data_IF_897583696845
#
_entry.id   IF_897583696845
#
_cell.length_a   1.000
_cell.length_b   1.000
_cell.length_c   1.000
_cell.angle_alpha   90.00
_cell.angle_beta   90.00
_cell.angle_gamma   90.00
#
_symmetry.space_group_name_H-M   'P 1'
#
loop_
_entity.id
_entity.type
_entity.pdbx_description
1 polymer ?
#
# COMPACT_ATOMS: atom_id res chain seq x y z
N UNK A 1 -59.06 -6.92 -28.51
CA UNK A 1 -59.12 -6.90 -29.98
C UNK A 1 -57.55 -7.10 -30.49
N UNK A 2 -57.12 -8.09 -31.32
CA UNK A 2 -55.87 -8.21 -32.03
C UNK A 2 -54.65 -7.54 -31.34
N UNK A 3 -53.58 -8.20 -30.57
CA UNK A 3 -52.92 -9.77 -30.70
C UNK A 3 -51.62 -9.87 -32.23
N UNK A 4 -50.58 -9.79 -32.24
CA UNK A 4 -49.55 -10.36 -32.52
C UNK A 4 -48.75 -9.32 -32.64
N UNK A 5 -47.06 -9.36 -31.66
CA UNK A 5 -46.15 -11.22 -32.20
C UNK A 5 -44.82 -10.29 -31.66
N UNK A 6 -43.87 -11.10 -31.33
CA UNK A 6 -44.06 -13.02 -31.17
C UNK A 6 -43.03 -13.25 -29.65
N UNK A 7 -42.48 -14.46 -29.18
CA UNK A 7 -41.52 -14.81 -28.90
C UNK A 7 -40.37 -14.49 -28.36
N UNK A 8 -39.35 -14.21 -27.21
CA UNK A 8 -39.13 -15.91 -26.99
C UNK A 8 -37.86 -16.55 -27.49
N UNK A 9 -36.85 -17.08 -27.06
CA UNK A 9 -36.73 -18.22 -25.80
C UNK A 9 -35.05 -18.49 -25.31
N UNK A 10 -34.78 -18.39 -24.10
CA UNK A 10 -34.92 -18.79 -22.94
C UNK A 10 -34.16 -20.47 -23.51
N UNK A 11 -33.05 -20.50 -22.56
CA UNK A 11 -32.18 -22.25 -22.03
C UNK A 11 -31.58 -22.70 -23.21
N UNK A 12 -30.04 -23.11 -23.21
CA UNK A 12 -29.34 -23.98 -23.33
C UNK A 12 -28.22 -24.41 -22.68
N UNK A 13 -28.33 -25.65 -22.17
CA UNK A 13 -27.21 -25.85 -21.01
C UNK A 13 -26.62 -27.46 -22.14
N UNK A 14 -25.45 -27.03 -21.38
CA UNK A 14 -23.92 -28.20 -21.98
C UNK A 14 -23.88 -29.21 -22.86
N UNK A 15 -22.88 -28.92 -24.30
CA UNK A 15 -22.71 -29.98 -24.91
C UNK A 15 -21.33 -30.62 -24.53
N UNK A 16 -20.92 -31.69 -23.93
CA UNK A 16 -19.69 -32.16 -23.47
C UNK A 16 -19.11 -33.10 -25.04
N UNK A 17 -18.20 -33.09 -25.26
CA UNK A 17 -17.31 -33.59 -26.18
C UNK A 17 -17.27 -34.19 -27.40
N UNK A 18 -16.58 -33.87 -28.78
CA UNK A 18 -16.63 -34.63 -29.60
C UNK A 18 -15.51 -35.07 -29.62
N UNK A 19 -14.32 -36.12 -29.17
CA UNK A 19 -13.00 -36.23 -29.56
C UNK A 19 -12.83 -37.21 -30.31
N UNK A 20 -12.61 -36.78 -31.42
CA UNK A 20 -11.50 -38.13 -32.62
C UNK A 20 -10.57 -37.45 -33.80
N UNK A 21 -9.13 -37.68 -33.33
CA UNK A 21 -8.09 -37.46 -33.97
C UNK A 21 -7.84 -36.84 -35.66
N UNK A 22 -6.79 -35.81 -35.59
CA UNK A 22 -6.10 -35.58 -36.79
C UNK A 22 -4.99 -34.52 -36.36
N UNK A 23 -3.86 -35.52 -36.52
CA UNK A 23 -2.67 -35.29 -36.93
C UNK A 23 -1.99 -34.28 -36.05
N UNK A 24 -0.92 -34.79 -34.91
CA UNK A 24 0.03 -34.03 -34.95
C UNK A 24 0.65 -32.50 -35.53
N UNK A 25 0.72 -31.76 -34.88
CA UNK A 25 1.41 -30.31 -35.61
C UNK A 25 2.00 -29.75 -34.15
N UNK A 26 3.08 -29.92 -34.76
CA UNK A 26 4.29 -28.97 -33.31
C UNK A 26 3.77 -28.04 -32.84
N UNK A 27 2.25 -27.79 -32.40
CA UNK A 27 1.63 -26.31 -31.90
C UNK A 27 3.11 -25.71 -30.80
N UNK A 28 3.90 -25.04 -31.47
CA UNK A 28 4.55 -23.79 -30.40
C UNK A 28 3.92 -23.65 -29.39
N UNK A 29 4.26 -23.24 -27.57
CA UNK A 29 3.56 -23.31 -27.23
C UNK A 29 3.38 -22.32 -27.08
N UNK A 30 2.20 -21.52 -27.36
CA UNK A 30 1.37 -20.57 -28.11
C UNK A 30 1.35 -19.56 -26.06
N UNK A 31 2.00 -18.74 -25.93
CA UNK A 31 2.26 -17.78 -24.62
C UNK A 31 0.55 -17.71 -24.54
N UNK A 32 0.27 -17.55 -23.11
CA UNK A 32 -1.52 -17.61 -22.95
C UNK A 32 -1.92 -15.92 -23.82
N UNK A 33 -3.00 -15.76 -24.24
CA UNK A 33 -2.98 -14.39 -24.61
C UNK A 33 -3.47 -13.54 -23.19
N UNK A 34 -2.53 -12.20 -23.52
CA UNK A 34 -3.22 -11.49 -22.02
C UNK A 34 -4.59 -11.43 -22.36
N UNK A 35 -5.65 -11.26 -21.53
CA UNK A 35 -6.68 -10.85 -21.81
C UNK A 35 -7.10 -9.77 -20.69
N UNK A 36 -6.89 -8.70 -21.81
CA UNK A 36 -7.40 -7.43 -20.62
C UNK A 36 -8.64 -6.68 -20.27
N UNK A 37 -8.85 -6.90 -18.94
CA UNK A 37 -9.71 -6.68 -17.68
C UNK A 37 -10.78 -5.55 -18.39
N UNK A 38 -12.02 -5.69 -17.57
CA UNK A 38 -12.47 -4.01 -17.19
C UNK A 38 -12.26 -3.17 -15.97
N UNK A 39 -11.58 -2.13 -16.13
CA UNK A 39 -11.85 -1.35 -14.82
C UNK A 39 -13.06 -1.55 -13.81
N UNK A 40 -14.13 -0.88 -14.78
CA UNK A 40 -15.36 -0.85 -14.20
C UNK A 40 -16.09 -2.54 -13.78
N UNK A 41 -14.80 -3.25 -14.07
CA UNK A 41 -15.74 -4.63 -13.20
C UNK A 41 -15.80 -4.91 -11.45
N UNK A 42 -17.20 -5.33 -11.53
CA UNK A 42 -17.52 -5.31 -9.75
C UNK A 42 -16.40 -5.93 -8.79
N UNK A 43 -15.68 -7.17 -9.67
CA UNK A 43 -14.51 -7.92 -8.70
C UNK A 43 -13.30 -7.12 -8.76
N UNK A 44 -13.02 -6.53 -9.95
CA UNK A 44 -11.41 -5.30 -9.88
C UNK A 44 -11.69 -3.94 -8.98
N UNK A 45 -13.08 -3.26 -8.65
CA UNK A 45 -13.28 -2.08 -8.37
C UNK A 45 -12.80 -2.02 -6.71
N UNK A 46 -12.97 -3.08 -5.77
CA UNK A 46 -12.48 -3.67 -4.69
C UNK A 46 -10.79 -3.67 -4.26
N UNK A 47 -9.91 -3.99 -5.19
CA UNK A 47 -9.21 -4.76 -5.64
C UNK A 47 -7.86 -3.16 -5.75
N UNK A 48 -8.85 -2.14 -7.13
CA UNK A 48 -8.31 -0.98 -7.40
C UNK A 48 -8.34 0.12 -6.11
N UNK A 49 -9.03 -0.28 -5.20
CA UNK A 49 -9.45 0.61 -3.88
C UNK A 49 -8.22 0.57 -2.93
N UNK A 50 -7.81 -0.37 -2.79
CA UNK A 50 -6.89 -1.09 -1.49
C UNK A 50 -5.80 -0.85 -2.20
N UNK A 51 -5.05 -1.48 -3.86
CA UNK A 51 -3.76 -0.52 -3.96
C UNK A 51 -3.64 0.85 -4.16
N UNK A 52 -4.87 1.44 -4.64
CA UNK A 52 -4.98 3.12 -4.83
C UNK A 52 -4.14 3.36 -2.80
N UNK A 53 -4.80 2.46 -2.16
CA UNK A 53 -5.03 3.38 -0.99
C UNK A 53 -3.80 3.10 -0.26
N UNK A 54 -2.73 1.66 -0.74
CA UNK A 54 -1.54 1.41 -0.30
C UNK A 54 -0.17 2.19 -1.03
N UNK A 55 -0.92 3.02 -1.91
CA UNK A 55 -0.06 3.66 -2.60
C UNK A 55 0.09 4.93 -2.41
N UNK A 56 -1.00 5.18 -1.72
CA UNK A 56 -0.90 6.97 -1.09
C UNK A 56 -0.39 6.11 0.05
N UNK A 57 -0.51 5.76 0.84
CA UNK A 57 0.35 5.58 2.57
C UNK A 57 1.94 5.52 2.07
N UNK A 58 2.26 4.53 1.38
CA UNK A 58 3.97 4.29 1.21
C UNK A 58 4.09 5.88 0.88
N UNK A 59 3.39 6.81 0.10
CA UNK A 59 4.14 8.27 -0.55
C UNK A 59 4.08 8.51 1.00
N UNK A 60 3.04 8.68 1.70
CA UNK A 60 3.19 9.18 2.97
C UNK A 60 4.65 8.80 3.98
N UNK A 61 4.84 7.21 3.89
CA UNK A 61 5.89 6.98 4.28
C UNK A 61 7.10 7.55 3.89
N UNK A 62 7.32 7.66 2.69
CA UNK A 62 8.40 8.73 1.93
C UNK A 62 8.85 10.02 2.13
N UNK A 63 7.21 10.60 2.55
CA UNK A 63 7.21 12.28 3.49
C UNK A 63 7.44 12.07 4.27
N UNK A 64 7.41 11.46 4.94
CA UNK A 64 7.78 11.12 6.60
C UNK A 64 8.91 10.79 6.95
N UNK A 65 10.00 9.53 6.32
CA UNK A 65 10.96 9.19 6.43
C UNK A 65 12.16 10.64 6.10
N UNK A 66 11.13 10.93 5.27
CA UNK A 66 12.57 12.16 4.15
C UNK A 66 12.38 13.32 5.05
N UNK A 67 11.10 13.79 5.95
CA UNK A 67 11.09 14.61 6.25
C UNK A 67 12.02 14.86 7.73
N UNK A 68 12.04 13.70 8.30
CA UNK A 68 13.08 13.66 9.67
C UNK A 68 14.16 14.44 9.72
N UNK A 69 14.84 15.14 8.66
CA UNK A 69 15.87 15.49 7.70
C UNK A 69 15.53 17.24 8.72
N UNK A 70 14.10 17.74 8.81
CA UNK A 70 14.08 19.25 9.40
C UNK A 70 13.80 19.17 10.43
N UNK A 71 13.31 18.46 10.78
CA UNK A 71 13.17 18.93 12.71
C UNK A 71 14.67 18.60 13.19
N UNK A 72 14.51 19.72 14.58
CA UNK A 72 15.73 20.02 15.04
C UNK A 72 16.62 19.10 15.26
N UNK A 73 17.90 18.52 15.26
CA UNK A 73 18.11 17.01 15.35
C UNK A 73 18.77 17.62 16.86
N UNK A 74 19.21 18.24 17.56
CA UNK A 74 19.91 18.74 18.75
C UNK A 74 18.93 18.49 19.85
N UNK A 75 17.38 17.79 19.97
CA UNK A 75 16.61 17.05 20.32
C UNK A 75 16.15 15.85 20.22
N UNK A 76 16.26 14.95 20.45
CA UNK A 76 15.69 13.41 20.78
C UNK A 76 14.34 13.41 20.81
N UNK A 77 13.89 14.44 21.33
CA UNK A 77 12.06 14.75 21.62
C UNK A 77 11.27 15.03 20.07
N UNK A 78 12.22 15.39 19.27
CA UNK A 78 12.49 16.63 18.22
C UNK A 78 12.25 15.44 17.00
N UNK A 79 12.83 14.20 17.35
CA UNK A 79 12.58 12.92 16.24
C UNK A 79 10.86 12.22 17.26
N UNK A 80 10.41 13.36 16.65
CA UNK A 80 8.65 13.30 17.31
C UNK A 80 7.94 11.90 16.38
N UNK A 81 7.12 10.99 16.63
CA UNK A 81 6.17 10.43 16.15
C UNK A 81 5.93 11.09 14.57
N UNK A 82 6.79 12.10 14.34
CA UNK A 82 6.26 12.11 12.64
C UNK A 82 6.35 11.14 11.45
N UNK A 83 6.82 10.31 12.13
CA UNK A 83 6.92 9.26 11.22
C UNK A 83 5.77 8.49 11.09
N UNK A 84 4.53 8.86 11.97
CA UNK A 84 3.38 8.26 11.35
C UNK A 84 2.71 9.14 10.48
N UNK A 85 1.88 8.54 9.86
CA UNK A 85 0.97 9.00 8.88
C UNK A 85 0.18 10.60 9.46
N UNK A 86 -0.21 11.91 8.82
CA UNK A 86 -0.12 12.69 9.89
C UNK A 86 -1.97 12.42 10.23
N UNK A 87 -2.45 11.88 9.42
CA UNK A 87 -3.77 11.17 9.79
C UNK A 87 -3.59 10.11 11.03
N UNK A 88 -2.99 9.07 11.05
CA UNK A 88 -2.80 8.37 12.40
C UNK A 88 -2.35 9.31 13.65
N UNK A 89 -1.74 10.27 13.97
CA UNK A 89 -1.01 10.77 14.83
C UNK A 89 -2.19 11.34 15.90
N UNK A 90 -2.14 10.79 17.00
CA UNK A 90 -3.60 10.84 17.90
C UNK A 90 -3.46 12.40 17.83
N UNK A 91 -4.03 13.46 18.05
CA UNK A 91 -4.05 14.93 18.32
C UNK A 91 -3.64 15.13 19.71
N UNK A 92 -2.57 15.64 20.13
CA UNK A 92 -2.16 15.56 21.30
C UNK A 92 -2.90 15.87 22.61
N UNK A 93 -3.65 17.13 21.89
CA UNK A 93 -4.59 17.71 22.73
C UNK A 93 -5.68 16.80 23.33
N UNK A 94 -6.60 16.22 22.25
CA UNK A 94 -7.59 15.11 22.69
C UNK A 94 -7.07 13.67 23.33
N UNK A 95 -5.98 13.05 22.66
CA UNK A 95 -5.38 11.57 22.64
C UNK A 95 -4.41 11.71 23.17
N UNK A 96 -4.15 12.07 24.34
CA UNK A 96 -2.46 11.65 24.67
C UNK A 96 -1.95 10.21 24.57
N UNK A 97 -0.78 10.49 24.22
CA UNK A 97 0.25 9.02 24.29
C UNK A 97 0.64 8.57 25.44
N UNK A 98 -0.08 7.08 25.24
CA UNK A 98 0.25 6.42 26.62
C UNK A 98 1.63 6.25 27.26
N UNK A 99 2.26 5.92 25.87
CA UNK A 99 3.70 5.53 26.39
C UNK A 99 4.64 6.04 24.91
N UNK A 100 5.40 6.48 25.56
CA UNK A 100 6.47 7.41 24.14
C UNK A 100 7.85 6.92 25.09
N UNK A 101 8.71 6.34 24.05
CA UNK A 101 9.94 5.83 24.57
C UNK A 101 10.93 6.87 23.16
N UNK A 102 12.09 7.77 23.44
CA UNK A 102 12.75 7.83 22.10
C UNK A 102 14.14 7.41 22.92
N UNK A 103 15.50 6.92 21.70
CA UNK A 103 16.57 7.08 22.07
C UNK A 103 17.48 7.15 20.53
N UNK A 104 18.64 6.44 21.11
CA UNK A 104 19.89 6.16 20.22
C UNK A 104 20.53 5.02 20.78
N UNK A 105 20.45 3.96 19.84
CA UNK A 105 21.19 2.86 20.16
C UNK A 105 22.02 2.11 19.16
N UNK A 106 23.24 1.50 18.81
CA UNK A 106 24.17 0.78 17.86
C UNK A 106 23.92 1.75 16.39
N UNK A 107 23.94 3.00 16.21
CA UNK A 107 24.08 3.95 15.35
C UNK A 107 22.54 4.16 14.67
N UNK A 108 21.49 3.69 15.16
CA UNK A 108 20.03 3.86 15.10
C UNK A 108 19.34 4.64 16.38
N UNK A 109 18.40 5.76 15.53
CA UNK A 109 17.63 6.03 16.28
C UNK A 109 16.27 6.01 16.43
N UNK A 110 15.96 5.81 17.56
CA UNK A 110 14.43 4.43 17.77
C UNK A 110 13.50 4.98 18.57
N UNK A 111 12.56 5.11 18.34
CA UNK A 111 10.89 5.55 18.97
C UNK A 111 9.95 4.56 18.49
N UNK A 112 9.41 4.25 20.17
CA UNK A 112 8.31 3.30 20.67
C UNK A 112 7.20 4.02 21.31
N UNK A 113 6.11 4.52 20.46
CA UNK A 113 4.74 5.35 20.63
C UNK A 113 3.67 4.26 20.67
N UNK A 114 2.72 4.25 21.88
CA UNK A 114 1.20 3.51 22.15
C UNK A 114 0.66 4.26 21.98
N UNK A 115 -0.70 3.97 22.11
CA UNK A 115 -2.08 5.08 22.57
C UNK A 115 -2.95 3.64 22.28
N UNK A 116 -3.65 3.91 23.29
CA UNK A 116 -5.00 2.87 23.74
C UNK A 116 -5.98 4.40 23.83
N UNK A 117 -7.11 4.41 23.10
CA UNK A 117 -8.29 4.93 23.60
C UNK A 117 -9.15 4.06 23.30
N UNK A 118 -10.68 4.49 23.76
CA UNK A 118 -11.83 3.68 24.14
C UNK A 118 -12.26 2.65 22.85
N UNK A 119 -11.89 3.32 21.73
CA UNK A 119 -12.26 2.39 20.38
C UNK A 119 -11.03 1.54 20.09
N UNK A 120 -10.14 1.90 19.84
CA UNK A 120 -8.97 1.01 19.00
C UNK A 120 -7.47 1.05 19.71
N UNK A 121 -6.20 0.51 19.82
CA UNK A 121 -5.27 0.72 20.18
C UNK A 121 -4.14 0.98 18.92
N UNK A 122 -3.18 1.43 19.19
CA UNK A 122 -2.05 1.70 17.98
C UNK A 122 -1.02 1.95 18.39
N UNK A 123 0.13 1.29 17.85
CA UNK A 123 1.67 0.80 18.39
C UNK A 123 2.37 1.19 17.10
N UNK A 124 3.64 2.18 17.44
CA UNK A 124 4.42 2.51 16.58
C UNK A 124 5.91 2.34 17.04
N UNK A 125 6.59 1.77 16.19
CA UNK A 125 7.89 1.10 16.37
C UNK A 125 9.27 1.06 15.43
N UNK A 126 9.38 2.70 15.38
CA UNK A 126 10.51 2.85 14.03
C UNK A 126 12.12 2.88 14.68
N UNK A 127 12.70 2.62 13.63
CA UNK A 127 14.24 2.97 13.47
C UNK A 127 14.54 3.65 12.08
N UNK A 128 15.44 5.07 12.57
CA UNK A 128 15.74 6.17 11.56
C UNK A 128 17.63 5.70 11.96
N UNK A 129 17.97 5.68 10.76
CA UNK A 129 19.76 6.06 10.42
C UNK A 129 19.66 6.83 9.65
N UNK A 130 20.71 7.55 10.00
CA UNK A 130 21.41 8.86 9.07
C UNK A 130 22.60 8.52 9.06
N UNK A 131 23.14 9.20 7.64
CA UNK A 131 24.82 8.85 7.56
C UNK A 131 24.83 10.17 6.65
N UNK A 132 26.28 10.39 6.92
CA UNK A 132 27.46 11.20 5.93
C UNK A 132 28.43 10.79 5.31
N UNK A 133 28.72 10.85 4.26
CA UNK A 133 30.00 10.02 3.21
C UNK A 133 30.16 8.82 3.76
N UNK A 134 28.98 7.47 4.01
CA UNK A 134 28.64 6.45 4.26
C UNK A 134 28.75 6.76 5.95
N UNK A 135 29.34 7.30 6.78
CA UNK A 135 29.34 6.86 8.04
C UNK A 135 28.20 7.54 8.88
N UNK A 136 27.98 6.48 10.16
CA UNK A 136 26.59 6.87 10.54
C UNK A 136 26.42 8.28 11.86
N UNK A 137 25.41 8.93 11.79
CA UNK A 137 26.06 10.28 12.31
C UNK A 137 24.21 10.44 13.89
N UNK A 138 24.54 10.50 15.04
CA UNK A 138 23.56 10.48 15.60
C UNK A 138 22.58 12.05 15.69
N UNK A 139 23.78 13.34 15.46
CA UNK A 139 23.45 14.43 15.20
C UNK A 139 23.09 14.99 13.84
N UNK A 140 22.47 14.64 12.37
CA UNK A 140 22.39 14.99 11.35
C UNK A 140 22.45 16.73 11.11
N UNK A 141 23.27 16.84 9.90
CA UNK A 141 23.50 18.39 9.70
C UNK A 141 22.33 18.11 8.29
N UNK A 142 22.30 19.27 7.32
CA UNK A 142 22.09 19.41 6.05
C UNK A 142 22.48 18.65 5.38
N UNK A 143 23.81 18.21 5.28
CA UNK A 143 24.79 17.44 4.49
C UNK A 143 24.03 15.96 4.41
N UNK A 144 23.46 15.05 5.22
CA UNK A 144 22.68 13.47 4.80
C UNK A 144 22.39 13.55 3.10
N UNK A 145 23.83 12.52 3.47
CA UNK A 145 23.19 11.79 2.28
C UNK A 145 22.62 10.38 1.89
N UNK A 146 22.43 9.89 3.05
CA UNK A 146 21.32 8.78 3.26
C UNK A 146 20.85 8.59 4.18
N UNK A 147 19.94 7.73 4.34
CA UNK A 147 18.12 7.57 5.35
C UNK A 147 18.28 6.07 4.97
N UNK A 148 18.18 5.33 6.57
CA UNK A 148 17.52 4.00 6.89
C UNK A 148 16.33 4.35 7.28
N UNK A 149 15.23 4.27 6.98
CA UNK A 149 14.11 4.05 7.75
C UNK A 149 13.35 2.35 7.64
N UNK A 150 13.30 2.06 8.92
CA UNK A 150 12.31 0.57 9.17
C UNK A 150 11.38 1.22 10.32
N UNK A 151 10.21 0.90 9.67
CA UNK A 151 8.76 1.78 10.70
C UNK A 151 8.23 0.31 10.36
N UNK A 152 7.21 0.59 11.83
CA UNK A 152 6.80 -0.74 12.01
C UNK A 152 5.52 -0.24 13.03
N UNK A 153 4.02 -0.43 12.45
CA UNK A 153 2.95 0.49 13.08
C UNK A 153 1.41 -0.78 12.76
N UNK A 154 0.67 -0.47 14.03
CA UNK A 154 -0.63 -1.58 13.54
C UNK A 154 -1.41 -0.37 14.97
N UNK A 155 -2.97 -0.94 13.91
CA UNK A 155 -3.90 0.36 14.71
C UNK A 155 -5.02 -1.78 14.78
N UNK A 156 -5.54 -1.53 15.89
CA UNK A 156 -6.51 -2.26 16.21
C UNK A 156 -7.35 -2.38 17.04
N UNK A 157 -8.94 -2.74 16.56
CA UNK A 157 -10.12 -1.76 17.11
C UNK A 157 -10.25 -3.17 18.20
N UNK A 158 -10.20 -2.81 19.55
CA UNK A 158 -10.05 -2.94 21.08
C UNK A 158 -11.68 -3.93 20.75
N UNK A 159 -13.13 -4.02 20.14
CA UNK A 159 -14.05 -4.41 19.77
C UNK A 159 -14.14 -5.02 18.25
N UNK A 160 -13.74 -5.88 18.81
CA UNK A 160 -14.04 -6.81 17.61
C UNK A 160 -15.12 -7.69 17.02
N UNK A 161 -16.27 -7.26 17.76
CA UNK A 161 -18.17 -7.94 17.39
C UNK A 161 -18.88 -7.16 16.48
N UNK A 162 -17.89 -5.73 16.02
CA UNK A 162 -18.61 -5.08 15.23
C UNK A 162 -18.05 -4.66 14.45
N UNK A 163 -18.80 -3.87 13.06
CA UNK A 163 -17.93 -3.39 11.74
C UNK A 163 -16.56 -2.60 12.31
N UNK A 164 -15.36 -2.61 11.95
CA UNK A 164 -14.08 -2.48 12.32
C UNK A 164 -13.10 -2.79 11.29
N UNK A 165 -12.22 -1.99 11.16
CA UNK A 165 -10.55 -2.04 10.23
C UNK A 165 -9.61 -2.43 11.19
N UNK A 166 -8.80 -3.16 10.96
CA UNK A 166 -7.37 -3.66 11.60
C UNK A 166 -6.45 -3.42 11.14
N UNK A 167 -5.21 -2.55 11.21
CA UNK A 167 -4.37 -2.45 9.93
C UNK A 167 -3.04 -2.49 10.78
N UNK A 168 -2.18 -2.81 9.68
CA UNK A 168 -0.64 -3.48 10.73
C UNK A 168 0.33 -3.26 9.09
N UNK A 169 1.14 -2.74 9.34
CA UNK A 169 2.50 -2.08 8.75
C UNK A 169 4.27 -2.84 9.08
N UNK A 170 4.77 -3.14 7.89
CA UNK A 170 6.10 -2.32 7.95
C UNK A 170 6.79 -1.90 6.96
N UNK A 171 7.67 -0.85 7.12
CA UNK A 171 8.10 -0.78 5.81
C UNK A 171 9.53 -0.60 6.07
N UNK A 172 10.56 -1.02 5.55
CA UNK A 172 12.16 -1.06 5.05
C UNK A 172 13.00 -0.03 4.13
N UNK A 173 13.00 1.29 4.29
CA UNK A 173 13.45 2.14 2.72
C UNK A 173 14.17 2.54 3.13
N UNK A 174 15.35 2.46 1.97
CA UNK A 174 16.99 3.20 2.04
C UNK A 174 16.57 4.36 1.24
N UNK A 175 16.90 5.87 1.65
CA UNK A 175 17.02 6.58 1.20
C UNK A 175 17.98 7.13 0.91
N UNK A 176 18.65 6.94 -0.83
CA UNK A 176 19.78 7.84 -1.64
C UNK A 176 19.94 9.20 -1.96
N UNK A 177 21.38 9.37 -1.69
CA UNK A 177 21.53 10.73 -3.07
C UNK A 177 20.37 12.33 -2.33
N UNK A 178 20.61 12.55 -0.89
CA UNK A 178 19.57 13.57 -0.15
C UNK A 178 20.32 14.78 -0.18
N UNK A 179 22.19 14.10 -0.58
CA UNK A 179 22.05 16.04 -0.59
C UNK A 179 22.31 16.41 -2.19
N UNK A 180 22.05 15.42 -3.16
CA UNK A 180 21.69 16.07 -4.51
C UNK A 180 20.09 16.53 -4.74
N UNK A 181 19.67 16.58 -6.10
CA UNK A 181 18.53 17.57 -6.50
C UNK A 181 17.38 16.39 -6.31
N UNK A 182 17.64 14.89 -6.66
CA UNK A 182 17.03 14.14 -6.64
C UNK A 182 17.64 12.79 -5.90
N UNK A 183 16.28 12.62 -5.12
CA UNK A 183 16.98 11.01 -4.18
C UNK A 183 16.33 10.02 -4.66
N UNK A 184 17.51 8.95 -4.84
CA UNK A 184 16.48 7.43 -4.94
C UNK A 184 16.11 6.80 -3.48
N UNK A 185 15.21 6.03 -3.86
CA UNK A 185 14.05 5.31 -2.91
C UNK A 185 14.62 3.64 -3.41
N UNK A 186 14.81 2.85 -2.39
CA UNK A 186 14.95 1.64 -2.36
C UNK A 186 14.39 1.05 -1.20
N UNK A 187 13.78 -0.71 -1.15
CA UNK A 187 13.32 -1.40 -0.24
C UNK A 187 12.31 -1.82 -0.14
N UNK A 188 12.08 -2.94 0.67
CA UNK A 188 10.38 -3.22 0.96
C UNK A 188 9.43 -2.89 1.77
N UNK A 189 7.87 -3.24 2.09
CA UNK A 189 7.50 -2.92 2.31
C UNK A 189 6.36 -4.10 2.71
N UNK A 190 5.20 -4.43 4.19
CA UNK A 190 4.57 -5.79 4.10
C UNK A 190 3.40 -4.56 4.92
N UNK A 191 2.41 -4.70 3.99
CA UNK A 191 1.07 -4.11 4.81
C UNK A 191 -0.22 -5.08 5.07
N UNK A 192 -0.89 -5.22 6.10
CA UNK A 192 -2.01 -6.12 6.41
C UNK A 192 -3.28 -4.93 6.80
N UNK A 193 -4.57 -5.27 5.96
CA UNK A 193 -5.47 -4.19 6.19
C UNK A 193 -6.96 -5.63 6.20
N UNK A 194 -7.34 -5.57 7.47
CA UNK A 194 -8.42 -6.41 7.74
C UNK A 194 -9.69 -5.88 7.78
N UNK A 195 -10.52 -6.06 7.16
CA UNK A 195 -11.95 -5.39 7.12
C UNK A 195 -12.96 -6.17 7.53
N UNK A 196 -13.73 -5.63 8.59
CA UNK A 196 -14.89 -6.50 9.27
C UNK A 196 -16.12 -5.39 8.99
N UNK A 197 -17.13 -6.16 8.43
CA UNK A 197 -18.71 -5.34 8.35
C UNK A 197 -19.90 -6.08 8.87
N UNK A 198 -20.50 -5.60 9.35
CA UNK A 198 -21.73 -6.51 10.11
C UNK A 198 -22.84 -5.48 10.77
N UNK A 199 -24.07 -6.03 9.84
CA UNK A 199 -25.20 -5.43 9.83
C UNK A 199 -26.31 -6.64 10.26
N UNK A 200 -27.58 -6.21 10.58
CA UNK A 200 -28.52 -7.12 11.12
C UNK A 200 -28.90 -8.46 10.00
N UNK A 201 -28.05 -8.75 8.71
CA UNK A 201 -28.47 -9.43 8.12
C UNK A 201 -27.38 -9.61 7.33
N UNK A 202 -26.03 -9.14 7.26
CA UNK A 202 -25.27 -9.30 6.28
C UNK A 202 -23.80 -8.98 7.14
N UNK A 203 -23.19 -9.78 6.86
CA UNK A 203 -21.67 -9.48 7.40
C UNK A 203 -20.63 -9.93 6.30
N UNK A 204 -19.77 -9.24 6.14
CA UNK A 204 -18.04 -9.51 5.62
C UNK A 204 -16.53 -9.35 6.59
N UNK A 205 -15.94 -10.46 6.22
CA UNK A 205 -14.56 -10.14 6.72
C UNK A 205 -13.83 -10.38 5.53
N UNK A 206 -13.21 -9.57 5.54
CA UNK A 206 -11.49 -9.67 4.32
C UNK A 206 -10.43 -9.17 5.40
N UNK A 207 -9.37 -10.03 4.89
CA UNK A 207 -7.87 -9.89 4.78
C UNK A 207 -7.21 -9.84 3.59
N UNK A 208 -6.27 -8.52 3.61
CA UNK A 208 -5.29 -8.46 3.26
C UNK A 208 -4.24 -8.03 3.06
N UNK A 209 -3.33 -8.64 2.05
CA UNK A 209 -1.63 -8.65 2.62
C UNK A 209 -1.05 -8.13 1.56
N UNK A 210 -0.23 -7.17 1.35
CA UNK A 210 0.35 -6.66 0.13
C UNK A 210 1.83 -7.11 0.46
N UNK A 211 2.60 -7.40 0.08
CA UNK A 211 4.05 -7.73 0.09
C UNK A 211 4.67 -6.42 -1.19
N UNK A 212 5.56 -5.37 -0.99
CA UNK A 212 5.99 -4.60 -1.99
C UNK A 212 7.29 -4.87 -1.94
N UNK A 213 8.10 -3.98 -3.14
CA UNK A 213 9.29 -3.92 -3.28
C UNK A 213 9.73 -2.40 -4.11
N UNK A 214 10.48 -1.42 -3.77
CA UNK A 214 10.43 -0.55 -4.11
C UNK A 214 11.72 -0.48 -4.66
N UNK A 215 12.41 -0.37 -5.99
CA UNK A 215 13.27 -0.58 -6.74
C UNK A 215 13.33 0.99 -7.51
N UNK A 216 14.44 2.05 -7.57
CA UNK A 216 15.07 2.78 -8.09
C UNK A 216 13.69 3.93 -8.16
N UNK A 217 13.14 3.95 -7.45
CA UNK A 217 11.99 4.93 -7.12
C UNK A 217 13.14 6.84 -6.81
N UNK A 218 12.85 7.36 -7.71
CA UNK A 218 13.50 8.55 -8.08
C UNK A 218 12.36 9.74 -7.02
N UNK A 219 12.49 10.95 -5.90
CA UNK A 219 11.56 12.00 -5.73
C UNK A 219 12.90 13.44 -5.73
N UNK A 220 12.32 14.39 -5.93
CA UNK A 220 13.18 15.58 -6.13
C UNK A 220 12.53 16.42 -5.22
N UNK A 221 14.02 17.37 -4.80
CA UNK A 221 14.27 17.89 -3.81
C UNK A 221 13.71 19.13 -3.83
N UNK A 222 12.31 19.50 -3.41
CA UNK A 222 11.39 20.86 -3.44
C UNK A 222 12.47 21.98 -2.76
N UNK A 223 12.10 23.73 -2.87
CA UNK A 223 12.62 24.96 -2.62
C UNK A 223 12.44 24.54 -1.02
N UNK A 224 11.13 23.70 0.19
CA UNK A 224 11.29 23.35 0.83
C UNK A 224 11.93 22.29 1.63
N UNK A 225 12.72 21.81 1.11
CA UNK A 225 13.41 20.30 1.08
C UNK A 225 12.53 18.93 0.64
N UNK A 226 12.66 18.01 2.16
CA UNK A 226 11.70 16.86 1.16
C UNK A 226 10.63 16.49 2.01
N UNK A 227 10.08 17.25 2.44
CA UNK A 227 8.69 17.00 2.82
C UNK A 227 7.74 16.53 1.62
N UNK A 228 7.86 17.09 0.81
CA UNK A 228 6.69 16.25 -0.19
C UNK A 228 6.91 15.19 -1.08
N UNK A 229 8.25 14.54 -1.06
CA UNK A 229 8.60 12.70 -1.24
C UNK A 229 7.85 12.52 -2.22
N UNK A 230 7.40 13.29 -3.45
CA UNK A 230 6.68 12.78 -4.59
C UNK A 230 7.14 12.17 -5.75
N UNK A 231 6.89 11.06 -5.67
CA UNK A 231 7.52 9.95 -6.75
C UNK A 231 7.68 10.76 -8.49
N UNK A 232 8.74 11.31 -9.27
CA UNK A 232 9.22 11.87 -10.38
C UNK A 232 9.41 10.41 -11.41
N UNK A 233 9.75 9.22 -10.89
CA UNK A 233 10.04 8.15 -11.59
C UNK A 233 10.40 6.86 -11.07
N UNK A 234 10.47 6.01 -11.30
CA UNK A 234 10.77 4.63 -10.72
C UNK A 234 9.56 3.51 -11.14
N UNK A 235 10.24 2.50 -9.97
CA UNK A 235 8.92 1.49 -9.97
C UNK A 235 8.86 0.50 -8.70
N UNK A 236 7.80 0.65 -8.30
CA UNK A 236 6.95 -0.28 -7.23
C UNK A 236 6.32 -1.37 -8.01
N UNK A 237 6.76 -2.66 -7.58
CA UNK A 237 6.24 -4.31 -7.14
C UNK A 237 5.50 -4.71 -6.17
N UNK A 238 4.04 -4.94 -6.63
CA UNK A 238 3.41 -5.73 -5.29
C UNK A 238 2.76 -7.13 -5.67
N UNK A 239 2.87 -7.19 -4.53
CA UNK A 239 1.79 -8.79 -4.44
C UNK A 239 0.55 -8.76 -3.58
N UNK A 240 -0.71 -8.69 -3.85
CA UNK A 240 -1.55 -7.96 -3.31
C UNK A 240 -2.21 -9.93 -2.68
N UNK A 241 -2.59 -10.16 -1.58
CA UNK A 241 -3.21 -11.25 -1.85
C UNK A 241 -4.16 -11.18 -1.08
N UNK A 242 -5.70 -11.94 -0.83
CA UNK A 242 -6.95 -11.76 0.14
C UNK A 242 -7.61 -12.94 0.19
N UNK A 243 -8.11 -12.78 1.15
CA UNK A 243 -9.00 -14.04 1.37
C UNK A 243 -10.12 -12.90 2.21
N UNK A 244 -11.29 -13.35 1.91
CA UNK A 244 -12.77 -13.05 2.47
C UNK A 244 -14.00 -13.86 2.76
N UNK A 245 -14.65 -13.46 3.49
CA UNK A 245 -16.14 -14.46 3.70
C UNK A 245 -17.19 -13.63 3.95
N UNK A 246 -18.30 -13.93 3.01
CA UNK A 246 -19.35 -13.09 3.09
C UNK A 246 -20.39 -13.90 3.70
N UNK A 247 -21.34 -13.38 4.60
CA UNK A 247 -22.89 -14.16 4.81
C UNK A 247 -24.04 -13.15 4.70
N UNK A 248 -25.18 -12.85 3.45
CA UNK A 248 -25.88 -12.31 3.89
C UNK A 248 -27.21 -13.42 3.51
N UNK A 249 -28.55 -12.31 3.70
CA UNK A 249 -29.40 -12.77 3.94
C UNK A 249 -30.37 -13.93 2.66
N UNK A 250 -29.57 -14.71 1.85
CA UNK A 250 -30.08 -15.00 1.01
C UNK A 250 -29.01 -15.99 0.35
N UNK A 251 -27.46 -15.03 0.56
CA UNK A 251 -26.54 -16.71 -0.24
C UNK A 251 -25.13 -16.79 1.20
N UNK A 252 -24.17 -16.90 1.33
CA UNK A 252 -23.39 -17.08 1.74
C UNK A 252 -21.98 -17.51 0.98
N UNK A 253 -20.81 -16.89 1.18
CA UNK A 253 -19.60 -17.31 0.53
C UNK A 253 -18.29 -17.27 0.71
N UNK A 254 -17.50 -17.41 0.32
CA UNK A 254 -16.01 -17.01 0.34
C UNK A 254 -15.35 -17.25 -0.77
N UNK A 255 -13.95 -16.64 -0.21
CA UNK A 255 -12.74 -16.61 -1.84
C UNK A 255 -11.23 -16.79 -1.37
N UNK A 256 -10.60 -16.76 -2.16
CA UNK A 256 -9.19 -16.72 -1.76
C UNK A 256 -8.43 -15.98 -3.46
N UNK A 257 -7.54 -14.89 -3.41
CA UNK A 257 -7.27 -14.18 -4.98
C UNK A 257 -5.71 -13.65 -4.14
N UNK A 258 -5.25 -13.49 -5.41
CA UNK A 258 -3.84 -12.93 -5.47
C UNK A 258 -3.83 -12.25 -6.98
N UNK A 259 -2.77 -11.50 -6.48
CA UNK A 259 -2.67 -10.21 -7.66
C UNK A 259 -1.53 -9.74 -7.72
N UNK A 260 -0.61 -9.83 -8.76
CA UNK A 260 0.74 -9.02 -8.64
C UNK A 260 0.41 -8.04 -9.72
N UNK A 261 0.53 -6.58 -8.58
CA UNK A 261 0.74 -4.95 -9.02
C UNK A 261 2.07 -4.53 -9.77
N UNK A 262 2.11 -4.04 -10.36
CA UNK A 262 3.38 -2.85 -10.79
C UNK A 262 2.70 -1.47 -11.09
N UNK A 263 3.37 -0.61 -10.35
CA UNK A 263 3.15 0.81 -10.15
C UNK A 263 4.25 1.51 -11.00
N UNK A 264 4.74 2.13 -11.92
CA UNK A 264 5.25 3.02 -13.10
C UNK A 264 5.42 4.51 -13.05
N UNK A 265 5.65 4.96 -12.11
CA UNK A 265 5.60 6.15 -11.86
C UNK A 265 6.34 7.09 -12.97
N UNK A 266 5.47 8.40 -13.51
CA UNK A 266 6.09 9.62 -14.12
C UNK A 266 5.70 11.09 -13.51
N UNK A 267 6.31 11.61 -13.16
CA UNK A 267 6.27 12.73 -12.36
C UNK A 267 4.97 13.09 -11.32
N UNK A 268 4.50 12.35 -10.54
CA UNK A 268 3.56 12.16 -9.48
C UNK A 268 2.13 11.47 -10.07
N UNK A 269 2.34 11.24 -11.08
CA UNK A 269 1.47 9.94 -11.98
C UNK A 269 1.87 8.43 -12.13
N UNK A 270 0.43 7.66 -11.16
CA UNK A 270 1.21 6.14 -11.82
C UNK A 270 0.72 5.39 -13.09
N UNK A 271 1.04 5.03 -13.41
CA UNK A 271 0.46 3.62 -14.50
C UNK A 271 0.65 2.70 -13.87
N UNK A 272 -0.37 2.05 -13.17
CA UNK A 272 -1.20 0.77 -12.33
C UNK A 272 -1.04 -0.29 -13.59
N UNK A 273 -0.43 -1.50 -13.40
CA UNK A 273 -0.66 -2.63 -13.98
C UNK A 273 -0.80 -3.94 -12.98
N UNK A 274 -2.13 -4.41 -13.00
CA UNK A 274 -2.61 -5.22 -12.14
C UNK A 274 -3.20 -6.38 -12.49
N UNK A 275 -2.36 -8.20 -12.28
CA UNK A 275 -2.84 -8.93 -12.87
C UNK A 275 -3.33 -9.96 -11.90
N UNK A 276 -3.66 -11.22 -12.32
CA UNK A 276 -4.69 -11.89 -11.82
C UNK A 276 -4.73 -12.93 -12.72
N UNK A 277 -4.20 -14.27 -12.69
CA UNK A 277 -3.68 -15.51 -13.89
C UNK A 277 -3.12 -14.76 -15.22
N UNK A 278 -3.73 -14.72 -16.03
CA UNK A 278 -3.81 -14.81 -17.73
C UNK A 278 -4.26 -13.31 -18.06
N UNK A 279 -5.63 -13.14 -16.87
CA UNK A 279 -5.53 -11.59 -17.10
C UNK A 279 -5.39 -10.01 -16.49
N UNK A 280 -5.37 -9.16 -16.72
CA UNK A 280 -4.74 -7.60 -16.48
C UNK A 280 -5.39 -6.73 -16.59
N UNK A 281 -5.41 -5.87 -15.50
CA UNK A 281 -5.93 -4.20 -15.85
C UNK A 281 -4.75 -3.64 -15.52
N UNK A 282 -5.37 -2.20 -16.51
CA UNK A 282 -4.44 -1.38 -16.41
C UNK A 282 -4.86 -0.11 -16.48
N UNK A 283 -4.30 0.80 -15.05
CA UNK A 283 -5.14 2.07 -15.06
C UNK A 283 -4.19 3.31 -14.55
N UNK A 284 -4.81 4.46 -14.47
CA UNK A 284 -3.59 5.50 -14.20
C UNK A 284 -4.06 6.40 -13.24
N UNK A 285 -3.07 6.57 -11.74
CA UNK A 285 -3.60 7.25 -10.58
C UNK A 285 -2.97 8.25 -10.45
N UNK A 286 -3.52 9.27 -10.31
CA UNK A 286 -2.45 10.67 -10.00
C UNK A 286 -2.22 11.03 -8.65
N UNK A 287 -1.20 10.18 -7.86
CA UNK A 287 -1.09 9.85 -6.70
C UNK A 287 -0.37 11.01 -5.84
N UNK A 288 0.27 12.12 -6.34
CA UNK A 288 0.71 13.44 -5.79
C UNK A 288 1.25 14.24 -6.63
N UNK A 289 1.39 15.45 -6.53
CA UNK A 289 2.03 16.71 -7.27
C UNK A 289 3.26 16.67 -7.14
N UNK A 290 4.38 16.57 -7.79
CA UNK A 290 5.56 17.09 -8.00
C UNK A 290 6.00 18.58 -7.19
N UNK A 291 6.76 18.88 -6.82
CA UNK A 291 7.37 20.20 -6.52
C UNK A 291 7.65 20.61 -7.68
N UNK A 292 7.32 22.17 -8.39
CA UNK A 292 7.62 22.45 -9.49
C UNK A 292 8.94 23.42 -9.27
N UNK A 293 10.66 23.03 -10.08
CA UNK A 293 11.35 24.19 -9.69
C UNK A 293 11.46 25.21 -9.67
#
# INVERSE_FOLDING_TARGET
MRLHTLTALALALMAIVAFAAGCSDDDAATTPAITYGDNDDPVFVPVQTQIDGVLDEMIGDFAAGMGNLYTNPGDTSSIRAELMPPWMVPNPDEEPVDTLITGYQNEWHFVYASYLGDAYRSVFCDSIQFRVDGEAVENPTNDVDYIHNIANWSITCLNQNVSHLDLNGRSDYEFADLDQAVAAINGDGHHMVEITYVSADTSYFGNYNFNMTVAGVQVAKSPTGWNNACPIAGTITMTMSYVYTWTGPQNSGNGASSWTVTAAFDQGTATVTASNGASTWQYVSDVCSPAQP
#
